data_IF_357101440801
#
_entry.id   IF_357101440801
#
_cell.length_a   1.000
_cell.length_b   1.000
_cell.length_c   1.000
_cell.angle_alpha   90.00
_cell.angle_beta   90.00
_cell.angle_gamma   90.00
#
_symmetry.space_group_name_H-M   'P 1'
#
loop_
_entity.id
_entity.type
_entity.pdbx_description
1 polymer ?
#
# COMPACT_ATOMS: atom_id res chain seq x y z
N UNK A 1 -15.74 4.06 0.73
CA UNK A 1 -15.74 4.68 1.68
C UNK A 1 -17.15 4.68 2.62
N UNK A 2 -16.93 4.53 4.05
CA UNK A 2 -17.98 5.08 4.83
C UNK A 2 -17.55 6.55 5.23
N UNK A 3 -18.61 7.17 5.65
CA UNK A 3 -18.35 8.34 6.34
C UNK A 3 -19.85 8.70 7.37
N UNK A 4 -18.87 8.93 8.34
CA UNK A 4 -19.22 8.76 9.57
C UNK A 4 -19.33 10.26 9.80
N UNK A 5 -20.37 11.22 10.65
CA UNK A 5 -20.27 12.31 11.15
C UNK A 5 -19.99 12.32 12.99
N UNK A 6 -18.82 13.12 13.68
CA UNK A 6 -18.92 12.62 14.99
C UNK A 6 -19.74 13.94 15.59
N UNK A 7 -19.83 13.57 17.01
CA UNK A 7 -20.83 14.55 17.54
C UNK A 7 -20.27 16.00 17.79
N UNK A 8 -18.96 16.23 17.13
CA UNK A 8 -18.32 17.42 16.97
C UNK A 8 -18.24 17.90 15.58
N UNK A 9 -19.15 17.20 15.29
CA UNK A 9 -19.41 17.96 13.79
C UNK A 9 -18.10 17.72 12.46
N UNK A 10 -17.24 16.87 12.87
CA UNK A 10 -16.30 16.36 11.79
C UNK A 10 -16.58 15.12 11.43
N UNK A 11 -16.26 14.87 9.64
CA UNK A 11 -16.53 14.17 8.87
C UNK A 11 -15.31 13.05 9.25
N UNK A 12 -15.56 11.94 9.35
CA UNK A 12 -14.82 10.42 9.37
C UNK A 12 -14.86 9.84 8.08
N UNK A 13 -13.97 9.76 7.62
CA UNK A 13 -13.46 8.46 6.22
C UNK A 13 -13.44 7.68 6.79
N UNK A 14 -13.94 5.96 6.49
CA UNK A 14 -13.44 4.75 6.85
C UNK A 14 -13.27 4.00 5.63
N UNK A 15 -12.75 2.73 5.38
CA UNK A 15 -12.91 1.78 4.48
C UNK A 15 -14.05 0.71 4.50
N UNK A 16 -15.17 0.94 3.83
CA UNK A 16 -16.24 0.05 4.01
C UNK A 16 -16.30 -1.21 3.45
N UNK A 17 -17.29 -2.21 3.83
CA UNK A 17 -17.52 -3.41 2.90
C UNK A 17 -18.53 -3.80 3.04
N UNK A 18 -19.58 -4.25 2.33
CA UNK A 18 -20.91 -4.05 2.40
C UNK A 18 -20.88 -5.76 3.61
N UNK A 19 -21.86 -5.93 4.46
CA UNK A 19 -21.71 -6.98 5.44
C UNK A 19 -22.13 -8.31 4.48
N UNK A 20 -22.25 -8.45 3.08
CA UNK A 20 -22.44 -9.57 2.50
C UNK A 20 -21.34 -9.56 1.49
N UNK A 21 -20.46 -8.63 1.65
CA UNK A 21 -19.31 -9.04 0.49
C UNK A 21 -18.44 -10.46 1.13
N UNK A 22 -17.86 -11.17 0.12
CA UNK A 22 -16.97 -12.39 0.05
C UNK A 22 -15.81 -12.12 -0.01
N UNK A 23 -15.21 -10.69 0.01
CA UNK A 23 -14.02 -10.38 0.21
C UNK A 23 -13.25 -10.43 -0.70
N UNK A 24 -13.72 -11.37 -1.78
CA UNK A 24 -12.63 -12.12 -2.90
C UNK A 24 -12.53 -10.84 -4.15
N UNK A 25 -10.93 -10.83 -4.79
CA UNK A 25 -10.29 -10.31 -5.19
C UNK A 25 -10.18 -11.29 -6.23
N UNK A 26 -9.28 -10.43 -7.50
CA UNK A 26 -8.39 -11.50 -8.90
C UNK A 26 -7.44 -12.19 -7.72
N UNK A 27 -8.02 -13.53 -7.53
CA UNK A 27 -7.19 -14.32 -7.34
C UNK A 27 -5.52 -14.26 -7.85
N UNK A 28 -4.55 -14.47 -7.35
CA UNK A 28 -3.28 -14.83 -7.61
C UNK A 28 -2.81 -15.58 -8.59
N UNK A 29 -2.85 -16.46 -8.37
CA UNK A 29 -2.79 -17.98 -9.45
C UNK A 29 -3.90 -17.56 -10.85
N UNK A 30 -4.57 -16.74 -10.86
CA UNK A 30 -5.70 -17.10 -12.20
C UNK A 30 -4.61 -16.67 -12.95
N UNK A 31 -5.53 -16.95 -14.65
CA UNK A 31 -4.60 -16.95 -15.67
C UNK A 31 -5.15 -15.15 -16.13
N UNK A 32 -4.82 -14.60 -15.50
CA UNK A 32 -4.82 -12.71 -15.79
C UNK A 32 -3.61 -11.74 -15.54
N UNK A 33 -2.85 -11.30 -16.62
CA UNK A 33 -1.16 -10.11 -16.39
C UNK A 33 -1.46 -9.95 -14.89
N UNK A 34 0.34 -10.04 -14.96
CA UNK A 34 0.74 -9.93 -13.42
C UNK A 34 0.28 -7.82 -13.28
N UNK A 35 0.04 -7.46 -14.60
CA UNK A 35 -0.17 -5.76 -14.30
C UNK A 35 -1.69 -5.96 -13.87
N UNK A 36 -2.95 -6.60 -13.85
CA UNK A 36 -4.12 -6.45 -13.41
C UNK A 36 -4.12 -6.88 -12.27
N UNK A 37 -3.35 -7.67 -11.64
CA UNK A 37 -3.37 -8.33 -10.32
C UNK A 37 -2.83 -7.19 -9.47
N UNK A 38 -1.68 -6.76 -9.70
CA UNK A 38 -0.89 -5.32 -9.32
C UNK A 38 -1.53 -4.36 -9.33
N UNK A 39 -2.43 -4.00 -10.23
CA UNK A 39 -3.12 -2.49 -10.61
C UNK A 39 -4.30 -3.10 -9.22
N UNK A 40 -5.08 -3.88 -8.91
CA UNK A 40 -5.72 -4.17 -7.96
C UNK A 40 -5.42 -3.61 -6.98
N UNK A 41 -4.08 -4.68 -6.56
CA UNK A 41 -3.36 -4.26 -4.93
C UNK A 41 -3.40 -2.71 -4.76
N UNK A 42 -2.71 -2.07 -6.03
CA UNK A 42 -2.31 -0.54 -5.80
C UNK A 42 -3.19 0.41 -5.32
N UNK A 43 -4.20 -0.16 -6.44
CA UNK A 43 -5.84 1.05 -6.12
C UNK A 43 -6.42 0.62 -4.92
N UNK A 44 -6.69 -0.75 -4.61
CA UNK A 44 -6.82 -0.86 -3.15
C UNK A 44 -6.25 -0.51 -1.67
N UNK A 45 -4.85 -0.10 -1.88
CA UNK A 45 -4.03 0.06 -1.24
C UNK A 45 -3.44 1.70 -1.10
N UNK A 46 -4.04 2.63 -2.65
CA UNK A 46 -4.16 4.19 -2.28
C UNK A 46 -5.26 4.55 -2.12
N UNK A 47 -6.37 3.23 -2.19
CA UNK A 47 -7.68 3.72 -1.64
C UNK A 47 -7.92 3.71 0.18
N UNK A 48 -6.96 3.42 0.13
CA UNK A 48 -6.80 3.26 2.24
C UNK A 48 -6.17 4.10 2.81
N UNK A 49 -4.83 4.21 1.54
CA UNK A 49 -4.28 5.70 2.33
C UNK A 49 -4.68 6.72 2.34
N UNK A 50 -5.14 7.30 0.69
CA UNK A 50 -5.22 8.47 0.62
C UNK A 50 -6.71 8.76 0.95
N UNK A 51 -7.39 7.97 0.98
CA UNK A 51 -9.26 8.43 1.43
C UNK A 51 -9.68 8.38 2.85
N UNK A 52 -8.99 7.10 4.08
CA UNK A 52 -9.07 7.05 4.88
C UNK A 52 -9.10 8.24 6.16
N UNK A 53 -9.61 8.51 7.26
CA UNK A 53 -9.06 9.40 8.12
C UNK A 53 -8.14 8.39 8.80
N UNK A 54 -7.15 9.32 9.27
CA UNK A 54 -5.44 8.88 9.98
C UNK A 54 -5.68 7.59 11.38
N UNK A 55 -6.91 7.48 12.28
CA UNK A 55 -7.39 6.71 12.76
C UNK A 55 -7.83 5.45 12.40
N UNK A 56 -8.06 5.64 11.21
CA UNK A 56 -8.31 4.11 10.96
C UNK A 56 -7.37 3.92 9.81
N UNK A 57 -6.70 4.21 9.46
CA UNK A 57 -5.61 3.25 8.22
C UNK A 57 -4.93 2.84 8.58
N UNK A 58 -4.68 2.29 9.75
CA UNK A 58 -3.74 0.76 10.51
C UNK A 58 -4.76 -0.05 10.67
N UNK A 59 -6.01 -0.06 10.52
CA UNK A 59 -6.86 -0.91 10.65
C UNK A 59 -7.38 -1.36 9.53
N UNK A 60 -7.61 -0.77 8.08
CA UNK A 60 -7.95 -0.79 7.49
C UNK A 60 -6.83 -1.48 6.37
N UNK A 61 -5.59 -0.81 6.99
CA UNK A 61 -4.30 -1.86 6.45
C UNK A 61 -4.30 -3.45 6.63
N UNK A 62 -4.48 -3.63 8.15
CA UNK A 62 -4.51 -4.76 8.42
C UNK A 62 -6.25 -5.70 7.91
N UNK A 63 -6.90 -5.12 7.32
CA UNK A 63 -8.15 -5.66 6.78
C UNK A 63 -7.63 -6.15 5.07
N UNK A 64 -6.96 -5.41 4.45
CA UNK A 64 -6.68 -4.98 3.07
C UNK A 64 -5.62 -6.51 3.33
N UNK A 65 -4.46 -6.51 4.36
CA UNK A 65 -3.77 -7.83 3.90
C UNK A 65 -4.36 -9.26 4.24
N UNK A 66 -5.28 -9.26 4.88
CA UNK A 66 -6.28 -10.64 5.20
C UNK A 66 -6.98 -10.80 4.05
N UNK A 67 -7.26 -9.60 3.37
CA UNK A 67 -8.09 -9.85 2.02
C UNK A 67 -7.26 -10.29 1.00
N UNK A 68 -5.71 -9.64 0.38
CA UNK A 68 -4.34 -10.13 -0.11
C UNK A 68 -4.52 -11.80 0.16
N UNK A 69 -4.36 -12.12 1.54
CA UNK A 69 -4.07 -13.45 2.06
C UNK A 69 -5.27 -14.32 1.54
N UNK A 70 -6.69 -14.12 1.44
CA UNK A 70 -7.28 -14.66 1.10
C UNK A 70 -8.15 -14.85 -0.53
N UNK A 71 -6.64 -14.59 -1.33
CA UNK A 71 -7.04 -14.37 -2.72
C UNK A 71 -5.35 -14.92 -2.88
N UNK A 72 -4.40 -15.55 -2.08
CA UNK A 72 -3.27 -15.99 -2.42
C UNK A 72 -2.26 -15.13 -2.96
N UNK A 73 -2.25 -13.86 -2.82
CA UNK A 73 -1.57 -13.16 -2.97
C UNK A 73 -0.44 -13.01 -1.58
N UNK A 74 1.01 -13.43 -2.25
CA UNK A 74 2.25 -13.34 -1.56
C UNK A 74 2.17 -12.17 -0.90
N UNK A 75 2.89 -12.73 0.85
CA UNK A 75 2.99 -11.51 1.97
C UNK A 75 3.87 -10.45 1.46
N UNK A 76 4.94 -10.66 1.03
CA UNK A 76 6.07 -9.56 0.33
C UNK A 76 5.21 -8.36 -0.31
N UNK A 77 4.07 -8.89 -1.03
CA UNK A 77 2.97 -7.76 -1.77
C UNK A 77 2.95 -6.87 -0.45
N UNK A 78 2.82 -7.04 0.47
CA UNK A 78 1.88 -6.02 1.54
C UNK A 78 2.71 -4.61 1.85
N UNK A 79 4.26 -5.00 1.74
CA UNK A 79 5.63 -4.50 2.05
C UNK A 79 5.86 -3.66 0.72
N UNK A 80 4.93 -3.72 -0.77
CA UNK A 80 5.43 -2.92 -1.47
C UNK A 80 4.88 -1.22 -1.48
N UNK A 81 4.87 -0.21 -1.30
CA UNK A 81 4.60 0.84 -1.05
C UNK A 81 4.48 1.06 -2.32
N UNK A 82 3.17 1.66 -2.92
CA UNK A 82 3.30 2.64 -4.59
C UNK A 82 3.48 4.47 -4.15
N UNK A 83 4.39 4.31 -4.47
CA UNK A 83 4.48 6.27 -4.39
C UNK A 83 4.17 6.84 -6.06
N UNK A 84 3.03 7.25 -5.99
CA UNK A 84 2.48 7.70 -6.95
C UNK A 84 2.70 9.46 -7.15
N UNK A 85 3.56 10.20 -7.98
CA UNK A 85 3.62 11.17 -8.28
C UNK A 85 2.68 12.08 -9.09
N UNK A 86 3.22 13.66 -9.51
CA UNK A 86 2.03 14.18 -10.58
C UNK A 86 3.37 14.13 -11.67
N UNK A 87 4.43 14.36 -11.45
CA UNK A 87 5.70 14.23 -12.63
C UNK A 87 6.55 13.23 -12.88
N UNK A 88 7.45 12.71 -13.39
CA UNK A 88 8.64 11.84 -13.18
C UNK A 88 9.86 12.43 -13.15
N UNK A 89 10.45 12.68 -11.80
CA UNK A 89 11.82 12.88 -11.59
C UNK A 89 12.93 12.17 -11.44
N UNK A 90 12.89 10.81 -11.86
CA UNK A 90 13.71 9.70 -11.55
C UNK A 90 14.40 9.77 -13.01
N UNK A 91 15.21 8.87 -13.04
CA UNK A 91 15.80 8.73 -14.34
C UNK A 91 14.56 7.20 -15.07
N UNK A 92 14.14 7.74 -15.75
CA UNK A 92 13.45 6.74 -16.73
C UNK A 92 13.71 5.31 -17.41
N UNK A 93 14.65 5.55 -17.81
CA UNK A 93 15.82 4.00 -18.34
C UNK A 93 16.31 3.24 -17.05
N UNK A 94 15.94 3.85 -16.17
CA UNK A 94 16.86 3.26 -14.77
C UNK A 94 15.18 2.20 -14.09
N UNK A 95 14.89 1.03 -14.11
CA UNK A 95 13.85 0.07 -13.89
C UNK A 95 13.93 0.08 -12.60
N UNK A 96 15.31 -0.29 -11.56
CA UNK A 96 15.51 -0.51 -10.34
C UNK A 96 16.27 0.62 -9.77
N UNK A 97 16.21 1.08 -8.44
CA UNK A 97 17.29 2.06 -7.70
C UNK A 97 16.93 1.85 -6.35
N UNK A 98 18.30 1.92 -6.30
CA UNK A 98 18.14 1.79 -4.45
C UNK A 98 18.90 3.07 -3.36
N UNK A 99 18.11 3.02 -2.09
CA UNK A 99 18.35 4.11 -1.62
C UNK A 99 19.67 3.38 -0.42
N UNK A 100 20.42 3.93 -0.19
CA UNK A 100 21.46 3.39 1.12
C UNK A 100 21.08 4.25 2.02
N UNK A 101 20.20 3.87 3.79
CA UNK A 101 19.86 4.44 4.20
C UNK A 101 21.55 4.94 5.16
N UNK A 102 21.05 5.93 6.28
CA UNK A 102 22.30 6.80 6.50
C UNK A 102 22.98 6.03 8.18
N UNK A 103 21.94 4.70 8.34
CA UNK A 103 22.31 4.28 9.71
C UNK A 103 21.91 2.63 9.46
N UNK A 104 22.88 2.09 9.67
CA UNK A 104 22.14 0.34 10.08
C UNK A 104 20.90 0.03 10.71
N UNK A 105 20.28 0.80 11.72
CA UNK A 105 18.89 0.86 11.98
C UNK A 105 18.13 1.07 10.58
N UNK A 106 17.99 2.07 10.30
CA UNK A 106 17.67 3.08 8.82
C UNK A 106 17.48 2.29 7.55
N UNK A 107 18.26 1.35 7.27
CA UNK A 107 19.02 0.76 5.76
C UNK A 107 17.86 0.16 5.21
N UNK A 108 16.67 -0.69 5.97
CA UNK A 108 15.86 -1.12 5.60
C UNK A 108 14.06 0.02 4.76
N UNK A 109 14.27 0.89 5.05
CA UNK A 109 13.45 2.13 4.77
C UNK A 109 13.33 2.61 3.38
N UNK A 110 12.91 2.25 2.60
CA UNK A 110 12.10 2.92 1.41
C UNK A 110 14.12 2.59 0.38
N UNK A 111 14.25 1.49 0.48
CA UNK A 111 15.74 0.62 0.47
C UNK A 111 15.73 0.62 -1.19
N UNK A 112 14.64 -0.24 -1.86
CA UNK A 112 14.75 -0.24 -2.84
C UNK A 112 13.48 0.02 -3.85
N UNK A 113 13.77 0.47 -5.09
CA UNK A 113 12.69 1.54 -6.08
C UNK A 113 12.36 1.03 -7.35
N UNK A 114 11.30 0.29 -7.99
CA UNK A 114 11.41 -0.08 -8.86
C UNK A 114 10.14 1.06 -9.82
N UNK A 115 10.44 1.32 -10.93
CA UNK A 115 10.42 2.02 -11.77
C UNK A 115 9.64 1.39 -13.29
N UNK A 116 8.20 0.28 -13.08
CA UNK A 116 7.19 -0.49 -13.96
C UNK A 116 6.99 -0.10 -15.10
N UNK A 117 6.39 1.39 -14.54
CA UNK A 117 5.66 2.07 -15.64
C UNK A 117 5.86 3.10 -16.50
N UNK A 118 5.30 3.46 -17.85
CA UNK A 118 5.63 5.02 -18.19
C UNK A 118 4.44 5.98 -18.21
N UNK A 119 4.04 5.79 -16.21
CA UNK A 119 3.60 7.02 -15.57
C UNK A 119 4.28 7.22 -14.35
N UNK A 120 4.12 8.57 -13.83
CA UNK A 120 4.65 8.60 -12.63
C UNK A 120 4.47 7.33 -11.12
N UNK A 121 4.59 6.41 -11.44
CA UNK A 121 4.40 5.51 -10.24
C UNK A 121 5.47 4.97 -10.23
N UNK A 122 6.32 5.05 -8.21
CA UNK A 122 7.15 4.16 -8.13
C UNK A 122 6.58 3.12 -7.39
N UNK A 123 7.23 2.07 -6.91
CA UNK A 123 7.11 0.75 -6.00
C UNK A 123 8.36 1.29 -5.28
N UNK A 124 8.12 1.24 -4.04
CA UNK A 124 9.60 0.62 -2.70
C UNK A 124 9.03 -0.04 -2.31
N UNK A 125 10.48 -0.87 -1.37
CA UNK A 125 10.17 -1.89 -0.05
C UNK A 125 10.15 -1.14 0.70
N UNK A 126 10.07 -1.89 1.93
CA UNK A 126 10.13 -1.59 3.13
C UNK A 126 11.10 -2.78 4.02
N UNK A 127 12.28 -3.29 3.97
CA UNK A 127 12.47 -4.28 4.77
C UNK A 127 12.85 -4.23 6.33
N UNK A 128 13.12 -5.77 6.78
CA UNK A 128 13.93 -5.26 8.44
C UNK A 128 13.41 -5.16 9.09
N UNK A 129 14.24 -4.61 10.20
CA UNK A 129 13.32 -3.73 11.56
C UNK A 129 12.41 -2.83 11.33
N UNK A 130 12.65 -2.22 10.49
CA UNK A 130 11.80 -0.75 10.04
C UNK A 130 10.49 -1.11 9.75
N UNK A 131 10.45 -2.83 9.10
CA UNK A 131 8.86 -3.29 8.69
C UNK A 131 8.32 -3.38 10.23
N UNK A 132 8.74 -3.11 11.49
CA UNK A 132 8.09 -3.55 12.53
C UNK A 132 7.61 -2.03 13.40
N UNK A 133 9.32 -1.75 13.27
CA UNK A 133 8.60 0.18 13.70
C UNK A 133 7.42 0.77 12.96
N UNK A 134 7.19 1.02 11.78
CA UNK A 134 6.09 0.95 10.99
C UNK A 134 4.74 0.57 11.23
N UNK A 135 4.81 -0.69 11.79
CA UNK A 135 3.73 -0.94 12.61
C UNK A 135 3.12 -0.82 13.65
N UNK A 136 4.19 -0.10 14.71
CA UNK A 136 4.36 0.15 16.33
C UNK A 136 3.81 1.85 16.13
N UNK A 137 4.25 2.82 15.68
CA UNK A 137 4.37 4.29 15.11
C UNK A 137 3.10 4.98 14.96
N UNK A 138 2.27 5.30 16.07
CA UNK A 138 1.18 6.34 15.80
C UNK A 138 1.81 7.22 15.06
N UNK A 139 1.53 7.44 13.38
CA UNK A 139 2.32 8.95 12.63
C UNK A 139 2.65 9.90 13.23
N UNK A 140 3.56 10.60 13.08
CA UNK A 140 3.71 12.01 12.58
C UNK A 140 2.66 12.84 12.17
#
# INVERSE_FOLDING_TARGET
ICLTRTNEGKVLFNWYEKPISSGRLLNFYSYHPFSQKYSIMCSLKNKIIRLSSPQFVQENISRFKEKLKLNDYPEYFCNLVVLCFERIFWNPQANLFGHVGSTTASRGELFLFWNLYKAPVLLALVAGKQQLSWRTSPTM
#
